data_IF_152072096982
#
_entry.id   IF_152072096982
#
_cell.length_a   1.000
_cell.length_b   1.000
_cell.length_c   1.000
_cell.angle_alpha   90.00
_cell.angle_beta   90.00
_cell.angle_gamma   90.00
#
_symmetry.space_group_name_H-M   'P 1'
#
loop_
_entity.id
_entity.type
_entity.pdbx_description
1 polymer ?
#
# COMPACT_ATOMS: atom_id res chain seq x y z
N UNK A 1 -7.30 -12.06 13.64
CA UNK A 1 -8.88 -11.82 13.41
C UNK A 1 -9.30 -10.32 12.87
N UNK A 2 -10.17 -10.59 12.01
CA UNK A 2 -10.64 -9.73 11.15
C UNK A 2 -11.44 -8.70 12.15
N UNK A 3 -11.35 -7.09 12.03
CA UNK A 3 -12.30 -6.50 12.34
C UNK A 3 -13.28 -5.93 12.14
N UNK A 4 -13.44 -6.87 10.66
CA UNK A 4 -14.88 -7.02 9.98
C UNK A 4 -15.72 -8.21 9.95
N UNK A 5 -16.52 -9.08 10.12
CA UNK A 5 -16.87 -10.11 9.65
C UNK A 5 -17.85 -10.18 8.41
N UNK A 6 -17.65 -11.43 7.63
CA UNK A 6 -17.69 -11.89 6.57
C UNK A 6 -18.83 -11.18 5.65
N UNK A 7 -19.73 -11.05 6.61
CA UNK A 7 -21.62 -10.59 6.60
C UNK A 7 -21.66 -9.33 6.57
N UNK A 8 -20.12 -8.21 7.22
CA UNK A 8 -20.30 -6.72 7.42
C UNK A 8 -19.61 -6.13 5.82
N UNK A 9 -18.85 -6.93 5.79
CA UNK A 9 -18.08 -7.10 4.48
C UNK A 9 -18.59 -6.28 3.25
N UNK A 10 -19.99 -6.70 2.89
CA UNK A 10 -20.44 -6.35 1.60
C UNK A 10 -21.05 -4.74 1.92
N UNK A 11 -21.32 -4.44 3.17
CA UNK A 11 -21.48 -2.81 3.88
C UNK A 11 -20.16 -1.66 3.71
N UNK A 12 -19.32 -3.05 4.20
CA UNK A 12 -18.32 -2.00 4.14
C UNK A 12 -17.86 -1.22 2.45
N UNK A 13 -17.89 -2.15 1.59
CA UNK A 13 -17.69 -1.85 0.31
C UNK A 13 -18.92 -0.96 -0.34
N UNK A 14 -19.82 -0.43 0.40
CA UNK A 14 -20.95 0.37 0.25
C UNK A 14 -20.40 1.57 1.19
N UNK A 15 -19.72 1.87 2.15
CA UNK A 15 -19.75 3.17 3.08
C UNK A 15 -17.64 3.72 3.18
N UNK A 16 -17.18 2.79 1.86
CA UNK A 16 -15.83 3.17 1.90
C UNK A 16 -15.82 4.73 1.62
N UNK A 17 -15.16 5.32 2.23
CA UNK A 17 -14.79 6.91 2.17
C UNK A 17 -13.42 7.07 0.97
N UNK A 18 -12.62 6.04 0.91
CA UNK A 18 -11.17 5.73 -0.01
C UNK A 18 -11.25 4.88 -0.51
N UNK A 19 -11.22 4.66 -1.81
CA UNK A 19 -11.32 3.26 -2.81
C UNK A 19 -10.18 3.86 -3.35
N UNK A 20 -9.11 2.43 -3.43
CA UNK A 20 -7.61 2.64 -4.30
C UNK A 20 -7.99 1.35 -4.97
N UNK A 21 -8.53 1.52 -6.58
CA UNK A 21 -8.56 0.13 -7.24
C UNK A 21 -9.29 -1.03 -6.43
N UNK A 22 -8.83 -2.08 -6.58
CA UNK A 22 -9.25 -3.75 -6.01
C UNK A 22 -8.18 -3.80 -4.46
N UNK A 23 -7.12 -2.84 -4.31
CA UNK A 23 -6.04 -2.93 -3.48
C UNK A 23 -6.69 -2.60 -2.04
N UNK A 24 -7.35 -1.51 -1.81
CA UNK A 24 -7.19 -0.95 -0.56
C UNK A 24 -8.64 -0.18 -0.85
N UNK A 25 -9.32 -0.16 0.57
CA UNK A 25 -10.81 0.19 0.90
C UNK A 25 -10.33 0.97 2.39
N UNK A 26 -11.28 1.97 2.56
CA UNK A 26 -10.95 2.40 3.92
C UNK A 26 -12.65 3.52 3.77
N UNK A 27 -12.41 3.32 5.38
CA UNK A 27 -13.96 4.08 6.37
C UNK A 27 -13.28 4.64 7.36
N UNK A 28 -13.90 6.21 6.95
CA UNK A 28 -13.20 7.29 8.42
C UNK A 28 -14.40 6.98 9.10
N UNK A 29 -15.38 7.08 9.07
CA UNK A 29 -16.18 6.65 10.11
C UNK A 29 -15.86 5.42 11.07
N UNK A 30 -15.67 4.66 11.05
CA UNK A 30 -14.72 3.25 11.66
C UNK A 30 -13.48 3.44 11.54
N UNK A 31 -12.33 3.93 10.95
CA UNK A 31 -11.11 4.44 10.74
C UNK A 31 -10.58 2.82 10.57
N UNK A 32 -11.50 2.01 9.81
CA UNK A 32 -10.74 0.27 9.44
C UNK A 32 -10.59 0.70 8.30
N UNK A 33 -9.24 0.26 7.41
CA UNK A 33 -8.64 0.01 6.00
C UNK A 33 -8.83 -1.49 5.90
N UNK A 34 -9.51 -1.80 4.66
CA UNK A 34 -9.43 -3.30 4.21
C UNK A 34 -8.44 -2.77 3.12
N UNK A 35 -7.80 -4.20 3.36
CA UNK A 35 -6.63 -4.77 1.67
C UNK A 35 -7.19 -5.97 1.51
N UNK A 36 -6.46 -6.11 -0.13
CA UNK A 36 -6.88 -7.14 -0.66
C UNK A 36 -5.55 -7.26 -1.40
N UNK A 37 -4.64 -8.72 -0.41
CA UNK A 37 -3.69 -9.41 -1.61
C UNK A 37 -2.94 -9.71 -2.70
N UNK A 38 -3.85 -8.74 -3.63
CA UNK A 38 -3.51 -9.37 -4.64
C UNK A 38 -4.83 -8.97 -5.97
N UNK A 39 -4.59 -8.93 -7.22
CA UNK A 39 -5.67 -8.26 -8.33
C UNK A 39 -6.49 -9.85 -8.24
N UNK A 40 -5.70 -10.86 -8.37
CA UNK A 40 -6.20 -12.05 -8.69
C UNK A 40 -5.89 -13.11 -7.33
N UNK A 41 -6.13 -12.59 -6.18
CA UNK A 41 -6.29 -13.34 -5.01
C UNK A 41 -7.71 -13.28 -4.45
N UNK A 42 -8.92 -13.49 -4.71
CA UNK A 42 -10.32 -13.14 -4.20
C UNK A 42 -10.16 -14.06 -2.86
N UNK A 43 -9.90 -13.97 -1.61
CA UNK A 43 -10.56 -14.25 -0.20
C UNK A 43 -9.49 -14.35 0.64
N UNK A 44 -8.01 -13.56 0.46
CA UNK A 44 -7.52 -13.03 1.45
C UNK A 44 -7.48 -11.19 1.55
N UNK A 45 -8.28 -11.54 2.19
CA UNK A 45 -8.53 -9.68 3.00
C UNK A 45 -7.93 -9.61 4.58
N UNK A 46 -7.65 -8.64 4.53
CA UNK A 46 -7.04 -7.75 5.88
C UNK A 46 -7.76 -6.84 6.25
N UNK A 47 -7.95 -6.67 7.93
CA UNK A 47 -7.77 -5.40 8.42
C UNK A 47 -7.77 -4.73 9.20
N UNK A 48 -6.92 -3.34 9.18
CA UNK A 48 -6.85 -2.92 10.31
C UNK A 48 -7.16 -1.69 10.60
N UNK A 49 -6.99 -0.96 11.85
CA UNK A 49 -7.22 0.69 12.11
C UNK A 49 -6.06 1.88 11.09
N UNK A 50 -6.66 2.18 10.67
CA UNK A 50 -5.64 3.49 9.91
C UNK A 50 -5.12 4.27 10.82
N UNK A 51 -5.24 4.38 12.20
CA UNK A 51 -4.69 4.95 13.09
C UNK A 51 -3.56 4.28 13.63
N UNK A 52 -3.60 2.94 13.41
CA UNK A 52 -2.65 1.83 14.05
C UNK A 52 -1.40 2.06 13.01
N UNK A 53 -1.13 2.91 11.79
CA UNK A 53 0.01 2.46 10.96
C UNK A 53 1.04 3.53 11.55
N UNK A 54 2.18 2.81 11.25
CA UNK A 54 2.97 3.36 12.29
C UNK A 54 4.60 3.85 11.07
N UNK A 55 4.61 2.81 9.87
CA UNK A 55 5.99 3.20 8.91
C UNK A 55 4.95 2.43 7.90
N UNK A 56 5.77 2.57 6.46
CA UNK A 56 5.82 1.72 5.17
C UNK A 56 6.77 1.52 4.88
N UNK A 57 6.68 0.91 3.61
CA UNK A 57 7.78 0.58 2.83
C UNK A 57 7.13 0.01 1.25
N UNK A 58 8.07 0.10 0.27
CA UNK A 58 7.47 -0.13 -1.01
C UNK A 58 8.63 -1.21 -1.47
N UNK A 59 8.25 -2.26 -1.92
CA UNK A 59 8.94 -3.50 -2.20
C UNK A 59 8.80 -3.37 -3.92
N UNK A 60 9.85 -3.75 -4.46
CA UNK A 60 9.65 -4.05 -5.98
C UNK A 60 11.28 -4.95 -6.18
N UNK A 61 10.30 -6.00 -7.13
CA UNK A 61 12.03 -7.22 -6.93
C UNK A 61 12.44 -7.81 -6.37
N UNK A 62 11.61 -7.55 -4.69
CA UNK A 62 12.74 -8.30 -3.49
C UNK A 62 13.50 -7.31 -2.79
N UNK A 63 13.90 -6.10 -3.78
CA UNK A 63 14.04 -4.88 -2.92
C UNK A 63 13.13 -4.46 -2.11
N UNK A 64 13.32 -3.82 -1.12
CA UNK A 64 12.61 -2.98 -0.30
C UNK A 64 13.37 -0.89 -0.54
N UNK A 65 12.14 -0.01 -0.50
CA UNK A 65 12.82 1.00 -0.16
C UNK A 65 12.92 1.45 1.04
N UNK A 66 13.91 2.44 1.23
CA UNK A 66 13.62 3.07 2.79
C UNK A 66 12.27 2.88 3.24
N UNK A 67 12.31 2.78 4.70
CA UNK A 67 11.11 2.42 5.84
C UNK A 67 10.65 3.50 6.01
N UNK A 68 9.40 4.78 5.74
CA UNK A 68 8.85 6.11 5.30
C UNK A 68 8.12 5.94 7.08
N UNK A 69 8.34 6.54 7.85
CA UNK A 69 6.87 6.97 9.15
C UNK A 69 8.09 6.91 11.06
N UNK A 70 7.32 6.32 11.49
CA UNK A 70 7.46 6.76 13.22
C UNK A 70 9.01 5.61 13.37
N UNK A 71 10.42 6.32 13.48
CA UNK A 71 11.33 5.48 13.62
C UNK A 71 11.58 5.37 12.54
N UNK A 72 11.54 5.63 11.03
CA UNK A 72 12.00 5.28 9.66
C UNK A 72 13.06 5.97 9.73
N UNK A 73 14.48 6.46 9.24
CA UNK A 73 14.80 7.94 8.64
C UNK A 73 14.58 8.33 7.76
N UNK A 74 14.00 9.62 8.16
CA UNK A 74 13.74 10.84 7.99
C UNK A 74 15.29 11.64 7.54
N UNK A 75 16.08 10.92 7.60
CA UNK A 75 17.36 11.56 8.06
C UNK A 75 18.00 11.56 6.61
N UNK A 76 17.72 13.03 5.54
CA UNK A 76 18.41 13.23 4.49
C UNK A 76 17.93 13.95 3.40
N UNK A 77 17.55 15.18 3.96
CA UNK A 77 17.32 16.37 3.28
C UNK A 77 16.33 16.74 2.72
N UNK A 78 16.04 15.54 1.84
CA UNK A 78 14.55 16.00 0.66
C UNK A 78 13.90 15.30 0.69
N UNK A 79 12.69 15.80 1.64
CA UNK A 79 11.03 16.01 1.24
C UNK A 79 10.28 16.23 -0.24
N UNK A 80 11.30 15.33 -0.79
CA UNK A 80 10.72 15.36 -1.95
C UNK A 80 9.49 14.12 -1.81
N UNK A 81 7.91 14.54 -1.78
CA UNK A 81 7.32 14.09 -1.85
C UNK A 81 7.16 12.31 -2.04
N UNK A 82 6.50 11.62 -1.13
CA UNK A 82 6.18 10.01 -1.52
C UNK A 82 6.30 9.95 -2.97
N UNK A 83 6.10 10.62 -3.85
CA UNK A 83 6.26 10.10 -5.71
C UNK A 83 7.98 11.08 -5.82
N UNK A 84 8.62 11.25 -5.43
CA UNK A 84 9.57 11.92 -5.56
C UNK A 84 10.87 10.91 -5.00
N UNK A 85 10.44 10.46 -4.16
CA UNK A 85 11.51 9.65 -3.37
C UNK A 85 11.27 7.71 -3.48
N UNK A 86 10.27 7.63 -3.86
CA UNK A 86 10.06 6.26 -4.63
C UNK A 86 10.59 6.62 -6.09
N UNK A 87 10.52 7.78 -6.78
CA UNK A 87 10.70 7.84 -8.42
C UNK A 87 12.33 7.35 -8.30
N UNK A 88 13.12 7.82 -7.44
CA UNK A 88 14.64 7.29 -7.81
C UNK A 88 14.88 5.80 -7.60
N UNK A 89 13.88 5.13 -6.69
CA UNK A 89 14.05 3.78 -6.09
C UNK A 89 13.23 2.86 -7.63
N UNK A 90 12.10 3.24 -7.91
CA UNK A 90 11.50 2.84 -8.84
C UNK A 90 12.28 2.56 -10.67
N UNK A 91 12.86 4.00 -10.27
CA UNK A 91 13.55 3.90 -11.79
C UNK A 91 15.21 3.68 -11.20
N UNK A 92 15.75 3.15 -10.36
CA UNK A 92 16.78 2.66 -9.97
C UNK A 92 17.44 1.30 -10.63
N UNK A 93 16.59 0.74 -11.74
CA UNK A 93 16.63 -0.19 -12.51
C UNK A 93 15.78 -0.31 -13.47
N UNK A 94 16.52 -0.28 -15.42
CA UNK A 94 15.93 -0.29 -16.27
C UNK A 94 15.68 -1.66 -16.65
N UNK A 95 14.73 -2.50 -15.74
CA UNK A 95 14.11 -3.92 -16.30
C UNK A 95 12.85 -3.25 -17.11
N UNK A 96 13.01 -4.33 -18.18
CA UNK A 96 11.46 -4.08 -19.00
C UNK A 96 10.34 -4.48 -18.07
N UNK A 97 10.84 -5.30 -17.07
CA UNK A 97 9.70 -6.07 -16.37
C UNK A 97 9.83 -6.07 -15.18
N UNK A 98 8.86 -6.05 -14.04
CA UNK A 98 8.11 -5.87 -12.85
C UNK A 98 7.85 -7.39 -12.30
N UNK A 99 8.29 -7.68 -11.69
CA UNK A 99 8.00 -9.19 -11.19
C UNK A 99 7.08 -9.16 -9.66
N UNK A 100 7.59 -8.33 -8.91
CA UNK A 100 7.06 -7.83 -8.07
C UNK A 100 7.10 -6.57 -7.18
N UNK A 101 5.69 -5.90 -6.81
CA UNK A 101 5.71 -4.60 -6.42
C UNK A 101 4.20 -4.91 -5.30
N UNK A 102 4.90 -4.17 -4.60
CA UNK A 102 3.99 -3.95 -3.24
C UNK A 102 3.98 -2.99 -2.44
N UNK A 103 3.20 -2.56 -1.61
CA UNK A 103 3.40 -1.39 -0.44
C UNK A 103 3.32 -2.22 0.53
N UNK A 104 4.40 -2.51 1.97
CA UNK A 104 4.67 -3.27 3.13
C UNK A 104 3.98 -2.09 4.10
N UNK A 105 2.62 -2.01 4.70
CA UNK A 105 2.60 -1.73 5.76
C UNK A 105 2.65 -2.10 7.44
N UNK A 106 3.50 -1.48 8.47
CA UNK A 106 3.68 -1.70 9.33
C UNK A 106 2.76 -0.90 9.83
N UNK A 107 1.72 -1.81 11.36
CA UNK A 107 1.05 -1.33 12.12
C UNK A 107 1.46 -1.55 13.57
N UNK A 108 0.80 -0.86 14.21
CA UNK A 108 0.83 -1.78 16.49
C UNK A 108 0.04 -2.26 16.58
N UNK A 109 -0.62 -2.88 15.52
CA UNK A 109 -1.74 -3.91 15.63
C UNK A 109 -1.25 -5.41 15.53
N UNK A 110 -1.90 -6.87 15.44
CA UNK A 110 -1.95 -8.13 15.51
C UNK A 110 -2.69 -8.51 14.39
N UNK A 111 -2.12 -8.46 12.85
CA UNK A 111 -0.35 -8.47 12.72
C UNK A 111 -0.24 -7.65 12.58
N UNK A 112 0.98 -7.02 13.01
CA UNK A 112 1.34 -6.03 12.68
C UNK A 112 2.14 -5.62 11.29
N UNK A 113 2.16 -6.38 10.34
CA UNK A 113 2.76 -6.35 9.13
C UNK A 113 1.63 -6.48 7.67
N UNK A 114 1.05 -5.74 6.95
CA UNK A 114 0.56 -6.16 6.05
C UNK A 114 0.89 -5.51 4.77
N UNK A 115 0.57 -6.72 3.73
CA UNK A 115 1.10 -6.72 2.40
C UNK A 115 0.17 -6.19 1.35
N UNK A 116 -0.16 -4.68 0.87
CA UNK A 116 -0.77 -4.44 -0.30
C UNK A 116 0.27 -4.85 -1.70
N UNK A 117 -0.30 -6.09 -2.51
CA UNK A 117 0.41 -6.57 -3.26
C UNK A 117 -0.42 -5.83 -4.53
N UNK A 118 0.04 -5.30 -5.38
CA UNK A 118 -0.38 -4.49 -6.77
C UNK A 118 0.47 -5.33 -8.22
N UNK A 119 1.56 -5.85 -7.73
CA UNK A 119 1.75 -6.82 -8.98
C UNK A 119 2.44 -8.16 -8.18
N UNK A 120 2.76 -9.57 -8.46
CA UNK A 120 3.50 -10.39 -8.32
C UNK A 120 3.68 -11.49 -9.48
N UNK A 121 3.55 -10.85 -10.18
CA UNK A 121 3.94 -11.54 -11.97
C UNK A 121 4.47 -10.90 -12.74
N UNK A 122 5.31 -11.69 -13.66
CA UNK A 122 6.16 -10.85 -14.42
C UNK A 122 5.90 -9.92 -15.69
N UNK A 123 5.97 -8.89 -15.74
CA UNK A 123 4.64 -7.87 -15.98
C UNK A 123 5.55 -6.54 -16.81
N UNK A 124 5.35 -6.48 -18.22
CA UNK A 124 6.29 -5.27 -18.66
C UNK A 124 5.95 -3.92 -18.32
N UNK A 125 6.69 -3.46 -17.56
CA UNK A 125 6.92 -2.25 -16.62
C UNK A 125 6.64 -1.04 -17.44
N UNK A 126 6.56 -0.64 -18.77
CA UNK A 126 6.46 0.05 -20.24
C UNK A 126 4.70 -0.05 -20.27
N UNK A 127 4.21 -1.37 -20.11
CA UNK A 127 2.90 -2.10 -20.33
C UNK A 127 1.64 -1.50 -19.78
N UNK A 128 0.66 -1.76 -20.15
CA UNK A 128 -0.66 -1.16 -19.57
C UNK A 128 -0.85 -1.64 -17.99
N UNK A 129 -0.56 -2.61 -18.04
CA UNK A 129 -0.72 -3.17 -16.69
C UNK A 129 0.18 -2.61 -15.75
N UNK A 130 2.01 -2.65 -15.91
CA UNK A 130 2.56 -2.27 -15.03
C UNK A 130 2.41 -0.30 -14.96
N UNK A 131 1.91 -0.03 -16.15
CA UNK A 131 1.58 1.76 -16.01
C UNK A 131 0.35 2.14 -14.86
N UNK A 132 -0.58 0.93 -14.74
CA UNK A 132 -1.64 1.12 -13.81
C UNK A 132 -1.30 0.71 -12.51
N UNK A 133 -0.65 -0.32 -12.14
CA UNK A 133 0.48 -0.87 -10.69
C UNK A 133 0.87 0.30 -10.55
N UNK A 134 1.51 0.86 -11.10
CA UNK A 134 2.76 2.04 -10.64
C UNK A 134 1.57 3.47 -10.06
N UNK A 135 0.16 3.51 -10.94
CA UNK A 135 -0.64 4.63 -10.22
C UNK A 135 -1.37 4.06 -9.36
N UNK A 136 -1.74 2.80 -8.97
CA UNK A 136 -2.05 2.13 -7.80
C UNK A 136 -1.16 2.50 -6.90
N UNK A 137 -0.15 2.31 -7.13
CA UNK A 137 1.27 1.96 -5.76
C UNK A 137 1.07 3.96 -5.63
N UNK A 138 1.66 4.74 -6.44
CA UNK A 138 1.37 6.25 -6.25
C UNK A 138 0.17 6.01 -5.39
N UNK A 139 -0.97 5.87 -5.38
CA UNK A 139 -2.71 6.38 -4.42
C UNK A 139 -2.31 5.66 -3.07
N UNK A 140 -1.88 4.31 -3.14
CA UNK A 140 -1.55 3.34 -1.79
C UNK A 140 -0.95 4.35 -1.03
N UNK A 141 0.78 5.03 -1.04
CA UNK A 141 1.75 5.67 -0.67
C UNK A 141 0.82 6.76 -0.35
N UNK A 142 0.12 7.35 -1.29
CA UNK A 142 -0.29 8.58 -0.73
C UNK A 142 -1.27 8.79 0.60
N UNK A 143 -2.27 7.58 -0.03
CA UNK A 143 -2.72 7.26 1.37
C UNK A 143 -2.24 7.18 3.06
N UNK A 144 -1.59 5.94 2.82
CA UNK A 144 -1.13 5.67 3.85
C UNK A 144 0.46 6.62 4.58
N UNK A 145 1.20 7.59 3.77
CA UNK A 145 1.27 8.74 4.41
C UNK A 145 0.60 9.35 4.84
N UNK A 146 -0.70 9.99 3.85
CA UNK A 146 -1.51 10.58 4.73
C UNK A 146 -2.54 10.27 6.67
N UNK A 147 -2.18 8.93 7.03
CA UNK A 147 -2.48 8.67 7.79
C UNK A 147 -1.04 8.93 9.25
N UNK A 148 -0.04 8.91 8.37
CA UNK A 148 1.27 9.32 9.14
C UNK A 148 1.76 10.31 9.52
N UNK A 149 1.24 11.48 8.64
CA UNK A 149 1.89 12.55 8.83
C UNK A 149 1.16 13.79 8.93
N UNK A 150 -0.34 13.33 8.86
CA UNK A 150 -1.47 14.14 8.45
C UNK A 150 -2.95 13.92 10.12
N UNK A 151 -1.93 14.33 11.27
CA UNK A 151 -3.30 14.26 12.20
C UNK A 151 -3.92 15.68 12.43
#
# INVERSE_FOLDING_TARGET
MDLIDKKQLKNFKKNATTVIGDYLLYDKETDVVLINKGLLSPGKQETFYASSIRSFEVIKDGESSEKFGLGGAALGGVLFGPVGLLGGFLLKKKKNEITDLRVRINTAGEPTIHDVVLLNSKTKADGFIGKLANQSLENVVNFVQSKIFNE
#
